data_IF_225422624096
#
_entry.id   IF_225422624096
#
_cell.length_a   1.000
_cell.length_b   1.000
_cell.length_c   1.000
_cell.angle_alpha   90.00
_cell.angle_beta   90.00
_cell.angle_gamma   90.00
#
_symmetry.space_group_name_H-M   'P 1'
#
loop_
_entity.id
_entity.type
_entity.pdbx_description
1 polymer ?
#
# COMPACT_ATOMS: atom_id res chain seq x y z
N UNK A 1 -17.19 2.27 -16.11
CA UNK A 1 -16.86 2.96 -17.45
C UNK A 1 -15.63 3.29 -17.14
N UNK A 2 -14.62 2.85 -18.12
CA UNK A 2 -13.57 2.70 -18.53
C UNK A 2 -12.72 4.13 -18.81
N UNK A 3 -12.57 5.07 -18.59
CA UNK A 3 -12.12 6.32 -18.85
C UNK A 3 -10.64 6.69 -19.07
N UNK A 4 -9.95 5.78 -19.29
CA UNK A 4 -8.67 6.35 -19.42
C UNK A 4 -7.78 5.02 -18.60
N UNK A 5 -6.35 5.36 -18.90
CA UNK A 5 -5.12 5.00 -17.44
C UNK A 5 -4.66 5.82 -16.52
N UNK A 6 -4.25 4.88 -15.33
CA UNK A 6 -3.70 6.02 -14.15
C UNK A 6 -2.76 4.89 -14.00
N UNK A 7 -2.15 6.06 -13.16
CA UNK A 7 -1.13 5.25 -12.17
C UNK A 7 -1.61 5.47 -10.51
N UNK A 8 -1.52 4.06 -10.30
CA UNK A 8 -2.15 4.47 -8.56
C UNK A 8 -1.44 3.12 -7.67
N UNK A 9 -1.61 3.24 -6.73
CA UNK A 9 -0.97 2.88 -5.74
C UNK A 9 -1.23 0.81 -5.88
N UNK A 10 -0.64 -0.44 -5.56
CA UNK A 10 -1.11 -1.45 -6.05
C UNK A 10 -2.08 -1.86 -4.97
N UNK A 11 -1.70 -1.42 -3.69
CA UNK A 11 -2.78 -2.18 -2.45
C UNK A 11 -4.09 -1.21 -2.43
N UNK A 12 -4.29 -0.07 -3.52
CA UNK A 12 -5.33 0.43 -3.64
C UNK A 12 -6.02 -0.22 -4.61
N UNK A 13 -5.89 -0.80 -6.06
CA UNK A 13 -6.03 -1.10 -6.67
C UNK A 13 -6.15 -2.87 -6.92
N UNK A 14 -5.80 -3.98 -6.15
CA UNK A 14 -5.32 -5.44 -6.00
C UNK A 14 -6.52 -5.95 -6.28
N UNK A 15 -7.61 -5.43 -5.80
CA UNK A 15 -8.74 -6.73 -5.67
C UNK A 15 -9.42 -6.41 -7.09
N UNK A 16 -9.85 -5.29 -7.64
CA UNK A 16 -9.67 -5.06 -9.06
C UNK A 16 -8.91 -5.72 -10.34
N UNK A 17 -8.03 -5.34 -9.93
CA UNK A 17 -6.88 -6.11 -10.89
C UNK A 17 -7.16 -8.03 -10.45
N UNK A 18 -7.46 -8.36 -9.24
CA UNK A 18 -7.84 -9.77 -8.82
C UNK A 18 -8.98 -10.37 -9.53
N UNK A 19 -10.08 -8.81 -9.66
CA UNK A 19 -11.68 -9.89 -10.20
C UNK A 19 -11.26 -9.28 -11.69
N UNK A 20 -10.53 -8.51 -12.28
CA UNK A 20 -10.38 -8.26 -13.48
C UNK A 20 -11.65 -6.77 -14.02
N UNK A 21 -11.37 -6.24 -12.75
CA UNK A 21 -11.99 -5.24 -13.38
C UNK A 21 -11.30 -4.15 -13.87
N UNK A 22 -10.05 -4.34 -13.27
CA UNK A 22 -9.04 -3.11 -13.79
C UNK A 22 -8.17 -4.17 -14.70
N UNK A 23 -7.39 -3.95 -15.76
CA UNK A 23 -6.20 -4.46 -16.04
C UNK A 23 -4.40 -3.76 -15.92
N UNK A 24 -3.10 -4.06 -15.83
CA UNK A 24 -2.53 -3.69 -15.98
C UNK A 24 -1.59 -3.68 -17.46
N UNK A 25 -2.02 -2.89 -18.14
CA UNK A 25 -1.67 -2.56 -19.27
C UNK A 25 -0.19 -2.75 -20.00
N UNK A 26 0.78 -2.44 -19.14
CA UNK A 26 1.97 -1.89 -19.15
C UNK A 26 2.64 -3.37 -18.52
N UNK A 27 2.08 -3.94 -17.32
CA UNK A 27 2.68 -5.08 -16.59
C UNK A 27 2.97 -4.31 -14.99
N UNK A 28 3.80 -4.79 -14.13
CA UNK A 28 3.79 -3.84 -13.11
C UNK A 28 5.05 -4.22 -13.01
N UNK A 29 5.79 -4.17 -13.80
CA UNK A 29 7.36 -3.85 -13.99
C UNK A 29 7.51 -2.23 -14.10
N UNK A 30 8.28 -1.26 -12.93
CA UNK A 30 8.31 -0.11 -13.30
C UNK A 30 8.72 0.63 -12.14
N UNK A 31 8.71 2.10 -11.88
CA UNK A 31 9.12 2.68 -10.70
C UNK A 31 8.51 2.10 -9.43
N UNK A 32 9.14 1.67 -8.85
CA UNK A 32 8.22 1.26 -7.19
C UNK A 32 8.58 2.19 -6.66
N UNK A 33 7.66 3.18 -5.86
CA UNK A 33 7.80 4.53 -5.32
C UNK A 33 7.53 3.65 -3.91
N UNK A 34 8.57 3.51 -2.57
CA UNK A 34 8.26 3.33 -1.31
C UNK A 34 7.45 4.51 -0.84
N UNK A 35 6.33 5.07 -1.21
CA UNK A 35 5.94 6.25 -0.54
C UNK A 35 4.90 6.86 0.79
N UNK A 36 4.82 5.04 1.29
CA UNK A 36 3.69 5.13 2.76
C UNK A 36 4.79 5.81 3.83
N UNK A 37 4.36 6.40 4.27
CA UNK A 37 5.02 6.44 5.86
C UNK A 37 4.15 6.53 7.05
N UNK A 38 4.41 6.21 8.02
CA UNK A 38 3.66 6.05 8.73
C UNK A 38 4.49 7.00 10.17
N UNK A 39 3.63 8.05 10.60
CA UNK A 39 4.31 8.99 11.49
C UNK A 39 3.85 8.98 12.97
N UNK A 40 4.88 9.48 13.33
CA UNK A 40 4.70 8.91 15.36
C UNK A 40 5.01 10.06 15.97
N UNK A 41 4.93 10.51 17.01
CA UNK A 41 5.50 11.68 18.13
C UNK A 41 6.45 10.44 18.64
N UNK A 42 7.83 10.89 18.91
CA UNK A 42 9.01 10.28 19.43
C UNK A 42 8.48 9.89 20.84
N UNK A 43 7.85 10.72 21.27
CA UNK A 43 7.35 10.10 22.89
C UNK A 43 6.72 8.84 23.06
N UNK A 44 6.22 8.25 21.73
CA UNK A 44 4.83 7.54 21.50
C UNK A 44 5.27 6.49 20.65
N UNK A 45 6.53 6.31 20.12
CA UNK A 45 7.03 5.11 19.90
C UNK A 45 7.15 3.89 21.17
N UNK A 46 7.81 4.09 22.25
CA UNK A 46 8.30 3.49 22.78
C UNK A 46 6.94 2.35 23.59
N UNK A 47 6.12 2.81 23.69
CA UNK A 47 4.39 2.37 23.96
C UNK A 47 4.42 1.01 23.58
N UNK A 48 4.16 0.28 23.80
CA UNK A 48 4.48 -1.20 23.44
C UNK A 48 3.30 -1.51 23.12
N UNK A 49 1.82 -0.72 23.33
CA UNK A 49 1.27 -0.69 22.15
C UNK A 49 0.89 -0.74 20.86
N UNK A 50 1.99 0.85 20.81
CA UNK A 50 2.15 1.64 19.35
C UNK A 50 2.92 0.36 18.77
N UNK A 51 4.40 0.07 19.31
CA UNK A 51 4.77 -1.07 18.61
C UNK A 51 4.30 -2.47 18.22
N UNK A 52 3.25 -3.00 18.70
CA UNK A 52 2.57 -4.12 18.96
C UNK A 52 1.83 -3.68 17.53
N UNK A 53 1.41 -2.01 17.30
CA UNK A 53 0.64 -1.84 15.96
C UNK A 53 1.44 -1.60 15.00
N UNK A 54 2.32 -1.07 15.08
CA UNK A 54 3.50 -1.35 13.84
C UNK A 54 3.83 -2.53 13.46
N UNK A 55 4.59 -3.45 13.82
CA UNK A 55 4.49 -5.27 13.75
C UNK A 55 3.53 -5.44 12.92
N UNK A 56 2.65 -5.09 13.73
CA UNK A 56 0.97 -6.20 12.74
C UNK A 56 0.94 -5.19 11.63
N UNK A 57 0.90 -4.18 11.81
CA UNK A 57 0.80 -3.52 9.94
C UNK A 57 1.84 -3.57 9.19
N UNK A 58 3.12 -3.59 9.53
CA UNK A 58 3.99 -4.26 8.46
C UNK A 58 3.89 -5.65 8.29
N UNK A 59 3.79 -6.55 9.08
CA UNK A 59 3.20 -8.07 8.62
C UNK A 59 2.07 -8.00 7.90
N UNK A 60 1.24 -7.28 7.57
CA UNK A 60 -0.21 -6.79 6.92
C UNK A 60 0.02 -6.51 5.61
N UNK A 61 1.01 -5.95 5.80
CA UNK A 61 1.59 -5.16 4.58
C UNK A 61 2.64 -5.67 3.58
N UNK A 62 3.48 -7.00 4.02
CA UNK A 62 4.07 -7.76 3.36
C UNK A 62 3.61 -8.75 3.00
#
# INVERSE_FOLDING_TARGET
>A
MGVGVCLESLLLVQRELDTGKLVAPFGFDGLSVNGKTLNLLKSSMDLPKVKSFQDWLFEELE
#
